data_IF_013053846970
#
_entry.id   IF_013053846970
#
_cell.length_a   1.000
_cell.length_b   1.000
_cell.length_c   1.000
_cell.angle_alpha   90.00
_cell.angle_beta   90.00
_cell.angle_gamma   90.00
#
_symmetry.space_group_name_H-M   'P 1'
#
loop_
_entity.id
_entity.type
_entity.pdbx_description
1 polymer ?
#
# COMPACT_ATOMS: atom_id res chain seq x y z
N UNK A 1 3.55 -14.60 4.81
CA UNK A 1 2.25 -13.92 5.08
C UNK A 1 1.77 -13.54 4.09
N UNK A 2 -0.09 -13.38 3.85
CA UNK A 2 -0.14 -12.80 2.66
C UNK A 2 -0.78 -11.82 2.73
N UNK A 3 -0.10 -10.26 1.69
CA UNK A 3 -0.65 -9.72 1.95
C UNK A 3 -1.98 -8.79 1.12
N UNK A 4 -3.08 -8.61 1.40
CA UNK A 4 -4.04 -8.13 0.99
C UNK A 4 -4.75 -6.63 1.09
N UNK A 5 -5.64 -5.72 0.42
CA UNK A 5 -6.20 -4.71 0.46
C UNK A 5 -6.42 -4.52 1.81
N UNK A 6 -6.56 -5.44 3.10
CA UNK A 6 -7.03 -4.99 4.28
C UNK A 6 -6.15 -4.94 5.02
N UNK A 7 -4.90 -5.37 4.90
CA UNK A 7 -3.56 -5.11 5.54
C UNK A 7 -3.03 -4.18 5.82
N UNK A 8 -3.21 -3.15 6.99
CA UNK A 8 -2.62 -2.03 7.39
C UNK A 8 -0.94 -1.76 7.05
N UNK A 9 -1.34 -0.01 6.32
CA UNK A 9 0.26 0.43 6.14
C UNK A 9 1.18 0.40 7.09
N UNK A 10 0.07 0.33 8.35
CA UNK A 10 1.74 0.43 9.33
C UNK A 10 2.25 -0.52 10.07
N UNK A 11 1.67 -1.78 9.91
CA UNK A 11 2.17 -2.86 9.47
C UNK A 11 3.17 -3.76 8.51
N UNK A 12 2.85 -3.41 7.15
CA UNK A 12 3.53 -3.09 5.96
C UNK A 12 5.18 -2.52 6.49
N UNK A 13 4.67 -1.29 6.60
CA UNK A 13 6.23 -0.33 6.83
C UNK A 13 6.96 -0.79 8.30
N UNK A 14 6.67 -1.49 8.88
CA UNK A 14 7.00 -2.50 10.32
C UNK A 14 7.51 -4.00 9.86
N UNK A 15 7.07 -4.24 9.58
CA UNK A 15 7.30 -5.51 8.75
C UNK A 15 8.39 -6.02 7.65
N UNK A 16 8.12 -4.59 6.68
CA UNK A 16 8.79 -4.82 5.90
C UNK A 16 9.56 -2.93 5.53
N UNK A 17 10.45 -2.55 5.64
CA UNK A 17 10.76 -1.05 5.81
C UNK A 17 10.88 -0.70 4.74
N UNK A 18 11.77 -1.73 3.60
CA UNK A 18 12.19 -1.38 2.07
C UNK A 18 10.76 -0.93 1.45
N UNK A 19 9.71 -1.28 1.64
CA UNK A 19 8.46 -1.02 1.01
C UNK A 19 8.08 0.71 1.08
N UNK A 20 8.48 1.31 1.99
CA UNK A 20 8.22 2.89 2.41
C UNK A 20 8.24 3.65 0.84
N UNK A 21 9.28 3.22 0.35
CA UNK A 21 9.47 4.00 -1.23
C UNK A 21 8.29 3.70 -1.73
N UNK A 22 7.93 2.56 -1.86
CA UNK A 22 6.40 2.27 -2.39
C UNK A 22 5.41 2.79 -1.63
N UNK A 23 5.14 2.46 -0.50
CA UNK A 23 4.20 3.15 0.06
C UNK A 23 4.15 4.87 -0.03
N UNK A 24 5.30 5.72 -0.06
CA UNK A 24 5.59 7.14 -0.17
C UNK A 24 5.22 7.64 -1.76
N UNK A 25 5.73 6.78 -2.59
CA UNK A 25 5.48 6.77 -4.08
C UNK A 25 4.08 7.11 -4.56
N UNK A 26 2.79 6.26 -4.14
CA UNK A 26 1.35 6.09 -4.04
C UNK A 26 0.79 6.47 -3.04
N UNK A 27 1.09 6.82 -2.07
CA UNK A 27 0.43 7.75 -1.03
C UNK A 27 1.01 8.95 -0.57
N UNK A 28 1.88 9.62 -1.80
CA UNK A 28 2.46 10.88 -1.68
C UNK A 28 1.17 12.20 -0.82
N UNK A 29 0.35 11.87 -1.16
CA UNK A 29 -0.99 12.98 -0.65
C UNK A 29 -0.81 12.72 1.01
N UNK A 30 -0.72 11.97 1.77
CA UNK A 30 -0.61 11.83 3.09
C UNK A 30 1.02 12.28 3.53
N UNK A 31 1.67 12.24 3.18
CA UNK A 31 3.33 12.65 3.31
C UNK A 31 3.46 14.20 3.13
N UNK A 32 2.90 14.67 2.14
CA UNK A 32 2.58 15.91 1.47
C UNK A 32 1.95 17.11 2.66
N UNK A 33 0.71 16.48 2.79
CA UNK A 33 -0.05 16.78 4.01
C UNK A 33 0.05 16.40 5.37
N UNK A 34 1.67 16.20 5.56
CA UNK A 34 1.93 15.64 6.75
C UNK A 34 0.71 15.20 8.27
N UNK A 35 -0.08 14.10 7.19
CA UNK A 35 -1.06 13.60 8.02
C UNK A 35 -0.66 11.92 7.93
N UNK A 36 0.01 11.42 7.50
CA UNK A 36 0.79 10.10 7.49
C UNK A 36 0.60 9.57 8.81
N UNK A 37 1.08 10.06 9.76
CA UNK A 37 1.47 9.59 11.71
C UNK A 37 -0.22 9.36 11.88
N UNK A 38 -1.09 10.00 11.72
CA UNK A 38 -2.49 10.33 12.01
C UNK A 38 -3.55 9.79 11.25
N UNK A 39 -3.65 9.80 9.71
CA UNK A 39 -4.31 9.01 8.97
C UNK A 39 -3.82 7.70 8.51
N UNK A 40 -2.46 7.48 7.27
CA UNK A 40 -2.21 6.83 6.76
C UNK A 40 -1.89 5.42 7.25
N UNK A 41 -1.10 5.75 8.52
CA UNK A 41 -0.72 4.14 9.05
C UNK A 41 -1.91 3.84 9.45
N UNK A 42 -2.95 4.78 10.13
CA UNK A 42 -3.98 3.79 10.53
C UNK A 42 -5.00 3.07 9.93
N UNK A 43 -5.06 3.45 8.21
CA UNK A 43 -5.70 3.03 7.13
C UNK A 43 -5.12 0.82 6.98
N UNK A 44 -6.19 0.67 6.26
CA UNK A 44 -5.55 -0.53 5.53
C UNK A 44 -4.97 0.30 4.07
N UNK A 45 -4.49 -0.30 3.56
CA UNK A 45 -3.87 -0.47 2.00
C UNK A 45 -5.27 0.22 1.27
N UNK A 46 -6.08 -0.47 1.11
CA UNK A 46 -7.63 -0.48 0.34
C UNK A 46 -7.78 1.12 0.87
N UNK A 47 -7.99 1.17 2.32
CA UNK A 47 -8.50 2.50 2.80
C UNK A 47 -7.91 3.55 2.44
N UNK A 48 -6.85 3.34 2.74
CA UNK A 48 -5.46 4.65 1.98
C UNK A 48 -6.06 4.79 0.45
N UNK A 49 -5.93 3.88 0.12
CA UNK A 49 -6.33 4.34 -1.69
C UNK A 49 -7.59 4.99 -2.20
N UNK A 50 -9.07 4.47 -1.22
CA UNK A 50 -10.43 4.87 -0.95
C UNK A 50 -9.93 6.49 -1.33
N UNK A 51 -9.73 7.23 -0.05
CA UNK A 51 -9.23 8.09 0.46
C UNK A 51 -8.81 9.33 -0.76
N UNK A 52 -7.71 9.06 -1.29
CA UNK A 52 -6.89 9.22 -2.45
C UNK A 52 -7.76 9.10 -3.83
N UNK A 53 -9.12 8.51 -3.71
CA UNK A 53 -9.50 7.90 -5.03
C UNK A 53 -8.86 6.90 -6.59
N UNK A 54 -7.99 6.48 -5.74
CA UNK A 54 -7.43 5.87 -6.64
C UNK A 54 -7.93 5.05 -7.61
N UNK A 55 -7.95 4.67 -9.12
CA UNK A 55 -8.48 3.74 -9.50
C UNK A 55 -7.75 2.56 -9.16
N UNK A 56 -9.23 1.08 -9.63
CA UNK A 56 -8.26 0.19 -9.21
C UNK A 56 -7.18 -0.57 -10.08
N UNK A 57 -7.01 -0.11 -11.40
CA UNK A 57 -5.29 -0.46 -11.89
C UNK A 57 -4.74 -0.23 -11.08
N UNK A 58 -4.41 1.75 -10.59
CA UNK A 58 -2.93 1.83 -9.48
C UNK A 58 -2.93 0.60 -8.04
N UNK A 59 -4.03 0.27 -7.88
CA UNK A 59 -4.16 -0.58 -6.67
C UNK A 59 -3.08 -1.60 -6.97
N UNK A 60 -3.44 -2.41 -8.01
CA UNK A 60 -3.20 -3.67 -8.65
C UNK A 60 -1.00 -3.59 -9.10
N UNK A 61 -1.29 -2.44 -9.47
CA UNK A 61 0.23 -1.83 -9.79
C UNK A 61 0.81 -1.61 -8.44
N UNK A 62 0.49 -1.43 -7.47
CA UNK A 62 1.35 -1.13 -6.01
C UNK A 62 1.13 -2.83 -5.60
N UNK A 63 0.18 -3.06 -5.36
CA UNK A 63 0.53 -4.64 -4.88
C UNK A 63 1.87 -5.59 -5.96
N UNK A 64 1.45 -5.14 -7.57
CA UNK A 64 2.70 -5.75 -8.44
C UNK A 64 4.28 -5.25 -7.94
N UNK A 65 4.32 -3.73 -7.24
CA UNK A 65 5.40 -3.03 -7.23
C UNK A 65 5.69 -4.17 -6.07
N UNK A 66 5.29 -4.02 -4.76
CA UNK A 66 5.43 -4.30 -3.58
C UNK A 66 5.84 -6.23 -3.60
N UNK A 67 5.11 -7.20 -4.55
CA UNK A 67 6.14 -8.53 -5.04
C UNK A 67 6.87 -8.27 -5.66
N UNK A 68 7.23 -7.55 -6.49
CA UNK A 68 8.45 -7.27 -7.48
C UNK A 68 9.42 -7.35 -6.35
N UNK A 69 9.47 -6.30 -5.81
CA UNK A 69 10.29 -5.25 -4.90
C UNK A 69 10.87 -6.46 -4.07
N UNK A 70 9.88 -6.63 -2.47
CA UNK A 70 10.43 -7.58 -1.67
C UNK A 70 9.73 -8.78 -1.70
N UNK A 71 9.59 -9.79 -2.63
CA UNK A 71 9.23 -11.16 -3.22
C UNK A 71 7.79 -11.45 -2.44
N UNK A 72 7.26 -10.77 -1.72
CA UNK A 72 6.33 -10.65 -1.24
C UNK A 72 4.46 -11.74 -1.76
N UNK A 73 4.39 -12.67 -1.01
CA UNK A 73 3.14 -13.47 -1.50
C UNK A 73 1.77 -12.67 -1.31
N UNK A 74 1.39 -11.97 -2.56
CA UNK A 74 1.01 -11.07 -2.43
C UNK A 74 -0.82 -12.02 -3.33
N UNK A 75 -2.12 -11.46 -2.83
CA UNK A 75 -3.23 -12.47 -2.95
C UNK A 75 -3.55 -12.10 -4.78
N UNK A 76 -3.40 -13.52 -4.83
CA UNK A 76 -3.18 -13.44 -6.70
C UNK A 76 -4.50 -12.35 -7.23
N UNK A 77 -5.95 -12.21 -6.31
CA UNK A 77 -6.77 -11.78 -7.05
C UNK A 77 -6.52 -10.06 -7.18
N UNK A 78 -5.35 -9.90 -6.44
CA UNK A 78 -5.35 -8.34 -6.79
C UNK A 78 -4.25 -8.37 -7.95
N UNK A 79 -3.56 -9.30 -8.73
CA UNK A 79 -2.52 -9.69 -9.55
C UNK A 79 -2.83 -9.86 -10.63
N UNK A 80 -4.63 -10.26 -10.72
CA UNK A 80 -4.68 -10.85 -12.08
C UNK A 80 -6.09 -9.88 -12.63
N UNK A 81 -6.29 -9.78 -13.49
CA UNK A 81 -7.37 -9.38 -14.63
C UNK A 81 -8.68 -10.27 -14.40
#
# INVERSE_FOLDING_TARGET
>A
MRINGDFKVFHLLEEYPDSEEIVKRYFSFFYEEEIEDIALKRLSIDGAFNVINAEEKIRKQFFKDLHDKLGLDISKSLLEE
#
